data_IF_923309104917
#
_entry.id   IF_923309104917
#
_cell.length_a   1.000
_cell.length_b   1.000
_cell.length_c   1.000
_cell.angle_alpha   90.00
_cell.angle_beta   90.00
_cell.angle_gamma   90.00
#
_symmetry.space_group_name_H-M   'P 1'
#
loop_
_entity.id
_entity.type
_entity.pdbx_description
1 polymer ?
#
# COMPACT_ATOMS: atom_id res chain seq x y z
N UNK A 1 -11.53 -7.70 8.16
CA UNK A 1 -10.89 -7.63 9.77
C UNK A 1 -10.24 -6.83 10.08
N UNK A 2 -10.18 -5.98 11.20
CA UNK A 2 -8.89 -5.37 12.30
C UNK A 2 -8.41 -5.70 13.08
N UNK A 3 -7.04 -5.48 13.32
CA UNK A 3 -6.17 -6.12 14.50
C UNK A 3 -7.10 -5.13 15.68
N UNK A 4 -6.20 -5.31 17.27
CA UNK A 4 -6.81 -5.40 18.34
C UNK A 4 -7.55 -3.68 18.82
N UNK A 5 -6.71 -2.72 18.06
CA UNK A 5 -6.67 -1.28 18.21
C UNK A 5 -7.27 -0.53 17.14
N UNK A 6 -7.39 -1.57 16.23
CA UNK A 6 -8.22 -1.31 14.98
C UNK A 6 -7.38 -0.05 14.11
N UNK A 7 -6.31 -0.24 14.03
CA UNK A 7 -5.50 0.80 12.60
C UNK A 7 -5.33 0.13 12.21
N UNK A 8 -5.36 -1.30 11.42
CA UNK A 8 -4.80 -1.99 10.80
C UNK A 8 -6.07 -2.80 9.80
N UNK A 9 -5.79 -3.07 8.68
CA UNK A 9 -7.54 -3.75 8.21
C UNK A 9 -6.61 -5.00 7.37
N UNK A 10 -7.58 -6.20 7.00
CA UNK A 10 -7.56 -6.94 6.19
C UNK A 10 -8.41 -7.20 5.76
N UNK A 11 -8.25 -7.36 4.00
CA UNK A 11 -9.82 -7.65 2.99
C UNK A 11 -9.44 -9.11 2.74
N UNK A 12 -10.96 -9.57 2.97
CA UNK A 12 -11.00 -11.06 2.58
C UNK A 12 -12.05 -11.17 1.76
N UNK A 13 -12.18 -11.38 1.04
CA UNK A 13 -13.32 -11.96 -0.44
C UNK A 13 -13.27 -13.58 -0.12
N UNK A 14 -14.64 -14.06 -0.61
CA UNK A 14 -15.01 -15.68 -0.59
C UNK A 14 -13.62 -16.32 -0.96
N UNK A 15 -12.88 -17.04 -0.24
CA UNK A 15 -12.02 -17.87 -0.34
C UNK A 15 -10.13 -16.82 -0.99
N UNK A 16 -10.50 -15.68 -1.14
CA UNK A 16 -9.29 -15.00 -1.82
C UNK A 16 -9.39 -13.37 -1.08
N UNK A 17 -8.13 -13.92 -0.67
CA UNK A 17 -6.95 -12.45 0.01
C UNK A 17 -6.48 -11.62 -0.40
N UNK A 18 -6.74 -10.14 0.32
CA UNK A 18 -6.33 -9.30 -0.76
C UNK A 18 -5.13 -8.76 -0.16
N UNK A 19 -3.38 -8.37 -0.60
CA UNK A 19 -2.61 -8.13 0.03
C UNK A 19 -2.74 -6.89 0.25
N UNK A 20 -1.96 -6.50 1.69
CA UNK A 20 -2.68 -5.12 1.66
C UNK A 20 -1.37 -3.92 0.29
N UNK A 21 -0.62 -4.02 0.09
CA UNK A 21 -0.43 -3.21 -0.92
C UNK A 21 -1.37 -3.30 -2.52
N UNK A 22 -1.83 -4.56 -2.72
CA UNK A 22 -2.63 -4.13 -3.88
C UNK A 22 -3.96 -3.41 -3.11
N UNK A 23 -4.65 -3.68 -2.10
CA UNK A 23 -5.38 -2.79 -1.34
C UNK A 23 -5.21 -1.71 -1.47
N UNK A 24 -4.39 -0.76 -1.36
CA UNK A 24 -3.48 0.41 -1.67
C UNK A 24 -4.06 1.13 -2.81
N UNK A 25 -3.68 0.27 -4.14
CA UNK A 25 -3.73 0.32 -5.30
C UNK A 25 -5.12 0.34 -6.13
N UNK A 26 -5.91 -0.55 -4.91
CA UNK A 26 -7.50 -0.34 -5.59
C UNK A 26 -8.28 0.63 -4.82
N UNK A 27 -7.65 0.95 -3.47
CA UNK A 27 -8.72 2.62 -2.86
C UNK A 27 -8.02 3.64 -3.93
N UNK A 28 -7.08 3.78 -4.52
CA UNK A 28 -6.24 5.12 -5.08
C UNK A 28 -7.50 4.58 -6.69
N UNK A 29 -7.11 3.92 -7.15
CA UNK A 29 -8.17 3.25 -8.56
C UNK A 29 -9.62 3.87 -8.60
N UNK A 30 -10.32 3.08 -7.25
CA UNK A 30 -11.50 3.68 -6.87
C UNK A 30 -12.08 4.67 -6.07
N UNK A 31 -11.04 5.53 -6.04
CA UNK A 31 -11.80 6.96 -5.24
C UNK A 31 -12.46 7.43 -5.07
N UNK A 32 -13.02 7.84 -6.81
CA UNK A 32 -13.85 8.47 -6.78
C UNK A 32 -15.54 7.95 -6.59
N UNK A 33 -15.42 6.92 -6.02
CA UNK A 33 -16.67 6.04 -5.94
C UNK A 33 -17.28 6.16 -4.32
N UNK A 34 -15.89 6.91 -3.57
CA UNK A 34 -16.70 7.05 -2.37
C UNK A 34 -16.46 8.56 -1.94
N UNK A 35 -17.66 8.87 -0.91
CA UNK A 35 -18.00 10.66 -1.33
C UNK A 35 -16.64 11.54 -1.21
N UNK A 36 -15.98 11.02 0.24
CA UNK A 36 -15.00 11.94 0.46
C UNK A 36 -14.04 12.28 -0.50
N UNK A 37 -13.59 11.45 -1.69
CA UNK A 37 -12.76 11.66 -2.80
C UNK A 37 -13.42 12.23 -4.18
N UNK A 38 -14.83 12.58 -3.96
CA UNK A 38 -15.33 12.85 -5.09
C UNK A 38 -14.30 13.86 -5.78
N UNK A 39 -13.98 14.98 -4.94
CA UNK A 39 -12.79 15.59 -5.49
C UNK A 39 -11.76 15.93 -6.38
N UNK A 40 -11.25 14.06 -6.05
CA UNK A 40 -10.06 14.03 -5.91
C UNK A 40 -9.17 13.56 -5.42
N UNK A 41 -8.09 13.08 -5.50
CA UNK A 41 -6.71 13.08 -5.26
C UNK A 41 -5.81 14.08 -5.45
N UNK A 42 -5.10 14.39 -4.51
CA UNK A 42 -4.37 15.04 -4.17
C UNK A 42 -2.43 15.20 -4.45
N UNK A 43 -2.25 13.56 -4.03
CA UNK A 43 -1.52 12.58 -4.54
C UNK A 43 -1.36 11.43 -3.39
N UNK A 44 -0.66 10.28 -3.18
CA UNK A 44 -0.82 9.32 -3.11
C UNK A 44 0.74 9.08 -2.00
N UNK A 45 0.33 8.49 -1.21
CA UNK A 45 2.25 7.84 -0.66
C UNK A 45 1.74 6.28 -0.06
N UNK A 46 2.98 6.06 -0.19
CA UNK A 46 3.26 4.27 0.39
C UNK A 46 4.67 4.79 0.90
N UNK A 47 4.60 3.71 1.76
CA UNK A 47 6.15 3.19 2.43
C UNK A 47 7.32 2.66 1.14
N UNK A 48 8.37 2.72 1.54
CA UNK A 48 9.46 1.89 0.48
C UNK A 48 9.32 0.56 0.34
N UNK A 49 8.81 -0.24 1.36
CA UNK A 49 8.31 -1.68 1.33
C UNK A 49 6.96 -2.13 0.84
N UNK A 50 6.47 -1.09 0.82
CA UNK A 50 5.37 -1.44 -0.13
C UNK A 50 5.19 -1.73 -1.66
N UNK A 51 4.38 -2.34 -1.91
CA UNK A 51 4.41 -2.63 -3.74
C UNK A 51 4.40 -1.13 -4.45
N UNK A 52 5.17 -1.22 -6.09
CA UNK A 52 4.45 0.05 -6.46
C UNK A 52 3.30 -0.48 -7.46
N UNK A 53 2.41 -1.25 -7.32
CA UNK A 53 1.35 -1.76 -7.75
C UNK A 53 0.38 0.12 -8.14
N UNK A 54 0.53 0.89 -6.24
CA UNK A 54 0.00 2.06 -6.28
C UNK A 54 0.60 2.85 -7.36
N UNK A 55 1.97 3.07 -7.47
CA UNK A 55 2.69 4.18 -8.58
C UNK A 55 2.49 3.86 -10.46
N UNK A 56 1.75 2.54 -10.56
CA UNK A 56 0.88 2.11 -11.88
C UNK A 56 -0.21 2.65 -11.79
N UNK A 57 -0.99 2.25 -10.33
CA UNK A 57 -1.93 3.31 -10.61
C UNK A 57 -2.21 4.79 -11.00
N UNK A 58 -1.91 5.50 -10.05
CA UNK A 58 -1.37 6.59 -9.93
C UNK A 58 -0.67 7.34 -10.99
N UNK A 59 -0.07 6.59 -11.95
CA UNK A 59 0.81 7.03 -13.20
C UNK A 59 -0.44 7.54 -14.15
N UNK A 60 -0.93 6.22 -14.51
CA UNK A 60 -2.18 6.22 -15.15
C UNK A 60 -3.50 7.19 -15.20
N UNK A 61 -2.93 7.93 -13.67
CA UNK A 61 -4.51 9.15 -13.40
C UNK A 61 -3.78 10.19 -13.16
N UNK A 62 -2.63 10.19 -13.80
CA UNK A 62 -1.74 11.58 -13.79
C UNK A 62 -1.24 12.09 -12.31
N UNK A 63 -1.79 10.94 -11.10
CA UNK A 63 -1.44 11.33 -9.46
C UNK A 63 0.00 11.77 -9.26
N UNK A 64 0.80 12.84 -8.35
CA UNK A 64 1.74 12.44 -7.68
C UNK A 64 2.02 11.16 -6.25
N UNK A 65 3.40 10.22 -7.15
CA UNK A 65 3.28 9.37 -5.88
C UNK A 65 4.35 9.88 -4.91
N UNK A 66 4.40 9.59 -3.47
CA UNK A 66 5.30 9.58 -2.71
C UNK A 66 6.41 8.53 -1.99
N UNK A 67 7.53 8.05 -2.56
CA UNK A 67 7.87 7.04 -1.56
C UNK A 67 8.02 7.41 -0.47
N UNK A 68 8.02 6.98 0.90
CA UNK A 68 8.70 7.27 2.26
C UNK A 68 9.49 6.38 2.67
N UNK A 69 10.91 6.28 3.97
CA UNK A 69 10.54 5.50 4.72
C UNK A 69 9.36 4.38 4.86
N UNK A 70 9.08 3.68 5.93
CA UNK A 70 9.06 3.01 6.95
C UNK A 70 8.27 3.77 8.02
N UNK A 71 7.36 4.23 8.52
CA UNK A 71 7.06 5.19 9.70
C UNK A 71 5.69 5.68 9.51
N UNK A 72 5.06 5.97 10.67
CA UNK A 72 3.48 6.99 9.78
C UNK A 72 3.86 8.07 10.44
N UNK A 73 5.15 8.57 10.65
CA UNK A 73 5.34 9.73 10.89
C UNK A 73 5.48 10.94 9.34
N UNK A 74 6.23 9.88 8.65
CA UNK A 74 6.63 10.28 7.13
C UNK A 74 5.43 10.87 5.94
N UNK A 75 3.99 9.71 6.62
CA UNK A 75 2.65 10.14 6.00
C UNK A 75 2.07 11.15 6.73
N UNK A 76 2.44 11.59 7.70
CA UNK A 76 1.70 13.18 9.04
C UNK A 76 2.44 13.85 8.31
N UNK A 77 3.82 14.06 7.93
CA UNK A 77 4.49 15.35 7.32
C UNK A 77 4.04 15.84 5.76
N UNK A 78 3.74 14.37 4.87
CA UNK A 78 3.14 14.43 3.63
C UNK A 78 1.95 15.33 3.56
N UNK A 79 0.83 15.30 4.44
CA UNK A 79 -0.25 15.34 5.11
C UNK A 79 -0.17 16.36 5.14
N UNK A 80 0.54 17.02 6.55
CA UNK A 80 0.42 18.30 6.74
C UNK A 80 0.91 19.21 5.49
N UNK A 81 1.64 19.19 5.08
CA UNK A 81 2.37 19.89 3.59
C UNK A 81 1.05 19.95 3.01
N UNK A 82 0.06 18.92 2.89
CA UNK A 82 -1.04 19.09 1.99
C UNK A 82 -0.54 18.52 0.38
N UNK A 83 0.35 17.38 0.52
CA UNK A 83 0.72 17.11 -0.55
C UNK A 83 0.09 15.83 -0.99
N UNK A 84 -0.75 14.69 -0.45
CA UNK A 84 -1.17 13.44 -0.20
C UNK A 84 -2.54 13.92 0.48
N UNK A 85 -3.65 13.09 0.39
CA UNK A 85 -4.61 12.61 1.13
C UNK A 85 -4.89 10.79 0.74
N UNK A 86 -4.25 10.38 0.78
CA UNK A 86 -4.55 9.09 0.44
C UNK A 86 -2.69 8.45 0.93
N UNK A 87 -2.65 7.46 1.95
CA UNK A 87 -1.31 6.93 2.37
C UNK A 87 -1.96 4.80 2.70
N UNK A 88 -0.61 4.34 2.36
CA UNK A 88 -0.82 3.22 2.99
C UNK A 88 0.75 2.46 2.83
N UNK A 89 0.36 1.18 3.77
CA UNK A 89 1.50 0.59 4.42
C UNK A 89 1.19 -1.36 3.76
N UNK A 90 2.60 -1.69 3.86
CA UNK A 90 2.11 -3.55 3.38
C UNK A 90 1.55 -3.86 4.48
N UNK A 91 2.39 -3.06 5.35
CA UNK A 91 1.77 -3.79 6.94
C UNK A 91 0.60 -3.66 7.70
N UNK A 92 -0.64 -3.55 6.42
CA UNK A 92 -1.83 -3.07 6.74
C UNK A 92 -2.46 -2.15 7.09
N UNK A 93 -1.37 -0.59 7.42
CA UNK A 93 -2.15 0.54 7.68
C UNK A 93 -2.67 1.06 6.16
N UNK A 94 -3.43 1.86 6.36
CA UNK A 94 -3.96 2.87 5.54
C UNK A 94 -4.49 3.92 6.13
N UNK A 95 -4.88 5.18 5.62
CA UNK A 95 -5.30 6.54 5.88
C UNK A 95 -5.26 7.49 5.12
N UNK A 96 -6.50 8.37 5.17
CA UNK A 96 -6.18 9.31 4.54
C UNK A 96 -6.24 11.01 5.75
N UNK A 97 -6.25 12.26 4.97
CA UNK A 97 -5.78 13.46 5.74
C UNK A 97 -7.27 14.15 6.58
N UNK A 98 -8.44 13.37 7.14
CA UNK A 98 -9.01 13.42 7.75
C UNK A 98 -8.37 13.17 9.27
N UNK A 99 -7.35 12.71 9.54
CA UNK A 99 -6.53 12.05 10.49
C UNK A 99 -4.54 11.97 10.50
N UNK A 100 -4.49 11.59 11.46
CA UNK A 100 -2.63 11.86 10.95
C UNK A 100 -1.80 10.41 11.86
N UNK A 101 -3.31 9.50 12.01
CA UNK A 101 -3.18 8.12 12.03
C UNK A 101 -3.40 7.10 10.86
N UNK A 102 -2.94 5.70 11.01
CA UNK A 102 -4.10 4.66 10.28
C UNK A 102 -5.19 4.61 11.18
N UNK A 103 -6.64 4.23 9.68
CA UNK A 103 -7.22 4.12 10.21
C UNK A 103 -7.81 2.69 9.14
N UNK A 104 -8.11 1.39 10.67
CA UNK A 104 -8.22 0.23 9.63
C UNK A 104 -9.97 0.04 9.15
N UNK A 105 -11.03 0.93 10.24
CA UNK A 105 -12.17 0.77 9.81
C UNK A 105 -12.35 1.65 8.59
N UNK A 106 -11.69 2.75 8.27
CA UNK A 106 -11.88 3.27 7.14
C UNK A 106 -11.15 2.52 5.79
N UNK A 107 -10.71 2.22 6.06
CA UNK A 107 -9.99 0.97 4.89
C UNK A 107 -11.22 0.23 4.30
N UNK A 108 -11.93 -0.50 4.88
CA UNK A 108 -13.18 -1.47 5.10
C UNK A 108 -14.26 -0.36 4.59
N UNK A 109 -14.75 0.39 5.33
CA UNK A 109 -15.56 1.14 4.58
C UNK A 109 -15.30 1.35 3.32
N UNK A 110 -14.51 1.80 2.78
CA UNK A 110 -14.13 2.29 1.76
C UNK A 110 -14.18 1.23 1.01
N UNK A 111 -13.51 0.01 1.03
CA UNK A 111 -13.72 -1.58 0.25
C UNK A 111 -15.16 -1.64 0.01
N UNK A 112 -16.07 -1.04 1.32
CA UNK A 112 -17.40 -1.37 1.16
C UNK A 112 -18.22 -0.72 0.37
N UNK A 113 -17.71 0.57 -0.15
CA UNK A 113 -18.27 1.49 -0.90
C UNK A 113 -18.32 0.82 -2.36
N UNK A 114 -16.65 0.63 -2.40
CA UNK A 114 -16.28 -0.17 -3.53
C UNK A 114 -16.95 -1.23 -4.25
N UNK A 115 -17.10 -2.11 -3.79
CA UNK A 115 -18.61 -3.20 -3.28
C UNK A 115 -19.34 -3.13 -3.81
N UNK A 116 -20.36 -1.94 -2.74
CA UNK A 116 -21.83 -1.94 -2.94
C UNK A 116 -21.91 -0.59 -4.54
N UNK A 117 -20.76 0.25 -4.91
CA UNK A 117 -21.06 0.70 -6.34
C UNK A 117 -20.44 -0.03 -7.22
N UNK A 118 -19.92 -0.97 -7.12
CA UNK A 118 -19.20 -1.89 -8.37
C UNK A 118 -20.21 -2.81 -8.95
N UNK A 119 -20.98 -3.48 -7.60
CA UNK A 119 -21.27 -4.62 -7.72
C UNK A 119 -20.81 -6.21 -8.35
N UNK A 120 -19.12 -5.59 -7.92
CA UNK A 120 -18.45 -6.90 -8.18
C UNK A 120 -17.73 -7.49 -6.86
N UNK A 121 -17.36 -9.08 -7.21
CA UNK A 121 -16.45 -9.36 -6.04
C UNK A 121 -15.45 -8.86 -5.32
N UNK A 122 -14.95 -9.04 -4.75
CA UNK A 122 -13.37 -8.32 -4.55
C UNK A 122 -12.10 -9.47 -4.98
N UNK A 123 -12.79 -10.43 -5.29
CA UNK A 123 -11.48 -11.55 -5.93
C UNK A 123 -11.85 -10.40 -8.03
N UNK A 124 -12.92 -10.45 -8.32
CA UNK A 124 -13.02 -9.41 -9.81
C UNK A 124 -12.23 -8.39 -9.83
N UNK A 125 -12.50 -7.17 -8.61
CA UNK A 125 -12.10 -6.27 -8.63
C UNK A 125 -10.31 -6.26 -8.35
N UNK A 126 -9.87 -7.31 -7.78
CA UNK A 126 -8.62 -7.23 -7.64
C UNK A 126 -7.62 -7.65 -9.17
N UNK A 127 -8.37 -8.97 -9.85
CA UNK A 127 -7.77 -9.04 -11.03
C UNK A 127 -7.89 -7.89 -11.89
N UNK A 128 -8.78 -7.41 -12.20
CA UNK A 128 -9.21 -6.20 -13.23
C UNK A 128 -7.97 -5.28 -12.60
N UNK A 129 -7.85 -5.03 -11.42
CA UNK A 129 -6.94 -3.81 -10.96
C UNK A 129 -5.45 -4.45 -11.74
N UNK A 130 -5.17 -5.88 -11.46
CA UNK A 130 -4.18 -6.68 -12.14
C UNK A 130 -4.06 -6.84 -13.83
N UNK A 131 -5.21 -6.80 -14.36
CA UNK A 131 -5.50 -6.81 -15.27
C UNK A 131 -4.84 -5.47 -16.34
N UNK A 132 -5.31 -4.65 -15.91
CA UNK A 132 -5.10 -3.78 -16.23
C UNK A 132 -3.51 -2.36 -16.28
N UNK A 133 -2.61 -3.04 -14.61
CA UNK A 133 -1.84 -2.72 -14.05
C UNK A 133 -0.61 -3.66 -14.02
N UNK A 134 -0.62 -4.61 -14.34
CA UNK A 134 -0.20 -5.89 -13.78
C UNK A 134 -0.35 -6.57 -12.82
N UNK A 135 0.69 -7.19 -12.86
CA UNK A 135 0.51 -7.68 -11.12
C UNK A 135 2.18 -7.84 -10.28
N UNK A 136 2.05 -7.24 -9.51
CA UNK A 136 3.40 -7.42 -8.50
C UNK A 136 3.55 -8.20 -7.41
N UNK A 137 4.59 -9.09 -7.39
CA UNK A 137 5.12 -10.08 -7.03
C UNK A 137 6.28 -9.52 -5.02
N UNK A 138 5.39 -9.68 -4.41
CA UNK A 138 6.45 -9.62 -3.22
C UNK A 138 6.41 -10.75 -2.27
N UNK A 139 7.69 -11.06 -1.88
CA UNK A 139 8.09 -11.83 -0.22
C UNK A 139 8.44 -11.14 0.69
N UNK A 140 8.39 -11.24 1.45
CA UNK A 140 8.59 -11.06 2.71
C UNK A 140 9.46 -11.99 3.82
N UNK A 141 10.07 -12.11 4.41
CA UNK A 141 11.36 -12.60 4.88
C UNK A 141 11.21 -12.18 5.94
N UNK A 142 11.04 -13.04 7.41
CA UNK A 142 10.83 -12.73 8.60
C UNK A 142 12.01 -13.39 9.88
N UNK A 143 13.02 -12.78 10.36
CA UNK A 143 13.62 -13.65 10.90
C UNK A 143 13.51 -13.12 12.53
N UNK A 144 13.58 -14.33 13.25
CA UNK A 144 13.51 -14.12 15.30
C UNK A 144 14.57 -14.88 16.10
N UNK A 145 14.95 -14.30 17.18
CA UNK A 145 15.76 -14.54 17.66
C UNK A 145 16.95 -14.72 16.85
N UNK A 146 17.62 -13.64 15.90
CA UNK A 146 18.85 -13.49 15.75
C UNK A 146 19.64 -12.86 16.47
N UNK A 147 20.90 -13.29 16.97
CA UNK A 147 22.09 -12.57 17.14
C UNK A 147 21.90 -10.86 16.80
N UNK A 148 22.14 -10.18 17.24
CA UNK A 148 21.95 -8.71 17.23
C UNK A 148 23.75 -8.34 16.25
N UNK A 149 24.87 -9.11 16.91
CA UNK A 149 25.74 -9.23 15.83
C UNK A 149 25.61 -9.36 14.10
N UNK A 150 25.47 -10.60 14.19
CA UNK A 150 24.88 -11.47 12.98
C UNK A 150 23.82 -10.61 12.34
N UNK A 151 23.02 -9.92 13.05
CA UNK A 151 22.27 -9.09 12.10
C UNK A 151 22.77 -7.77 11.52
N UNK A 152 23.50 -7.17 12.31
CA UNK A 152 24.26 -5.99 12.16
C UNK A 152 25.17 -6.08 10.88
N UNK A 153 26.02 -7.53 10.85
CA UNK A 153 26.82 -7.51 10.04
C UNK A 153 26.25 -7.78 8.45
N UNK A 154 25.05 -8.77 8.94
CA UNK A 154 24.22 -8.86 7.22
C UNK A 154 23.68 -7.99 6.85
N UNK A 155 22.92 -6.79 7.65
CA UNK A 155 22.80 -5.64 7.31
C UNK A 155 23.92 -4.50 6.21
N UNK A 156 24.72 -4.50 7.22
CA UNK A 156 25.67 -3.82 6.65
C UNK A 156 26.36 -4.62 5.28
N UNK A 157 26.60 -6.22 5.29
CA UNK A 157 26.88 -6.21 4.13
C UNK A 157 25.89 -5.82 3.00
N UNK A 158 24.55 -6.31 3.19
CA UNK A 158 23.23 -6.01 2.43
C UNK A 158 23.36 -4.37 1.65
N UNK A 159 23.44 -3.39 3.00
CA UNK A 159 24.04 -2.07 2.36
C UNK A 159 25.22 -1.22 1.51
N UNK A 160 26.19 -2.31 2.07
CA UNK A 160 27.56 -1.98 1.14
C UNK A 160 27.75 -3.00 -0.17
N UNK A 161 26.58 -3.69 -0.62
CA UNK A 161 26.32 -4.83 -1.43
C UNK A 161 26.01 -3.61 -3.18
N UNK A 162 26.86 -3.48 -3.77
CA UNK A 162 26.66 -2.39 -4.58
C UNK A 162 25.01 -3.33 -5.83
N UNK A 163 24.10 -3.30 -5.71
CA UNK A 163 22.85 -3.99 -6.10
C UNK A 163 22.27 -3.79 -7.42
N UNK A 164 23.19 -2.20 -7.62
CA UNK A 164 22.33 -1.94 -8.86
C UNK A 164 23.00 -1.55 -10.38
N UNK A 165 22.04 -2.58 -11.22
CA UNK A 165 22.22 -3.20 -12.39
C UNK A 165 22.43 -4.26 -12.39
N UNK A 166 22.70 -5.38 -11.20
CA UNK A 166 22.66 -6.62 -11.47
C UNK A 166 21.49 -7.33 -11.93
N UNK A 167 22.08 -8.38 -12.51
CA UNK A 167 20.96 -9.44 -13.05
C UNK A 167 20.63 -10.49 -12.40
N UNK A 168 19.23 -10.57 -11.86
CA UNK A 168 18.97 -11.75 -11.37
C UNK A 168 17.83 -12.74 -12.35
N UNK A 169 18.58 -13.86 -12.97
CA UNK A 169 18.16 -14.57 -13.87
C UNK A 169 17.60 -13.31 -15.24
N UNK A 170 16.54 -13.60 -15.32
CA UNK A 170 16.20 -12.25 -16.58
C UNK A 170 15.75 -11.15 -15.90
N UNK A 171 15.72 -10.63 -14.98
CA UNK A 171 15.12 -9.69 -14.01
C UNK A 171 16.56 -8.67 -13.98
N UNK A 172 16.51 -7.60 -14.17
CA UNK A 172 17.09 -6.46 -13.96
C UNK A 172 17.09 -5.28 -12.44
#
# INVERSE_FOLDING_TARGET
>A
ACDGDGDRNMILGNGFYVKPSDSLAILVKYHKLVPYFQSGLRGVARSAPTSSAVDAVAKKMGLDVYQTPTGWKFFASLLDAGRINLCGEESFGQGADYIREKDGIFAILFWLNILAKTGKTVEEIVREMWDENGRFFYCQYSYEGVDKNAADDMIRRVSNANLDGRKYGDVT
#
